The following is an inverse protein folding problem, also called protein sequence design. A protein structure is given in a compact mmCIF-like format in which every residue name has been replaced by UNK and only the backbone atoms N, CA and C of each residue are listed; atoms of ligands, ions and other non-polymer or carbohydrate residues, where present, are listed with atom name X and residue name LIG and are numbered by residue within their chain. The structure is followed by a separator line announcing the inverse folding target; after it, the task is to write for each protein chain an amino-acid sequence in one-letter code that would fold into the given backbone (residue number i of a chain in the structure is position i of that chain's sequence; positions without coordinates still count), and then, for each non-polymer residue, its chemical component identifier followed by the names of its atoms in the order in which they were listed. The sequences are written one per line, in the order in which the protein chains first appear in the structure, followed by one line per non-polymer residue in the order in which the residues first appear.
data_IF_244238812335
#
_entry.id   IF_244238812335
#
_cell.length_a   1.000
_cell.length_b   1.000
_cell.length_c   1.000
_cell.angle_alpha   90.00
_cell.angle_beta   90.00
_cell.angle_gamma   90.00
#
_symmetry.space_group_name_H-M   'P 1'
#
loop_
_entity.id
_entity.type
_entity.pdbx_description
1 polymer ?
#
# COMPACT_ATOMS: atom_id res chain seq x y z
N UNK A 1 21.75 -9.03 -10.46
CA UNK A 1 20.77 -7.87 -9.80
C UNK A 1 19.65 -7.64 -10.51
N UNK A 2 18.45 -7.75 -9.87
CA UNK A 2 17.73 -7.96 -11.19
C UNK A 2 17.00 -6.74 -11.49
N UNK A 3 18.14 -5.08 -11.13
CA UNK A 3 18.31 -3.90 -11.80
C UNK A 3 17.32 -3.07 -11.32
N UNK A 4 16.15 -3.83 -10.53
CA UNK A 4 15.25 -2.77 -9.75
C UNK A 4 16.17 -1.45 -8.61
N UNK A 5 15.57 -0.37 -8.45
CA UNK A 5 16.48 0.62 -7.66
C UNK A 5 15.55 0.13 -6.37
N UNK A 6 16.22 0.28 -5.01
CA UNK A 6 15.80 0.60 -3.75
C UNK A 6 14.74 1.54 -3.48
N UNK A 7 13.58 1.65 -2.43
CA UNK A 7 13.17 2.69 -2.68
C UNK A 7 13.54 4.08 -2.37
N UNK A 8 14.78 4.20 -1.40
CA UNK A 8 15.64 5.14 -1.52
C UNK A 8 15.97 6.03 -2.70
N UNK A 9 16.24 5.20 -3.59
CA UNK A 9 17.35 5.87 -4.51
C UNK A 9 15.97 5.98 -5.51
N UNK A 10 15.29 5.54 -5.75
CA UNK A 10 13.59 5.63 -6.44
C UNK A 10 13.20 7.05 -5.90
N UNK A 11 12.86 7.40 -4.92
CA UNK A 11 12.55 9.01 -4.37
C UNK A 11 13.63 9.81 -4.40
N UNK A 12 14.59 9.57 -4.54
CA UNK A 12 16.00 10.92 -4.56
C UNK A 12 15.57 10.85 -6.12
N UNK A 13 15.65 9.84 -6.59
CA UNK A 13 15.76 10.30 -8.57
C UNK A 13 14.40 10.82 -8.77
N UNK A 14 12.76 10.88 -8.02
CA UNK A 14 11.77 11.43 -8.06
C UNK A 14 11.81 12.72 -7.82
N UNK A 15 12.66 13.07 -6.47
CA UNK A 15 12.76 14.45 -5.93
C UNK A 15 13.93 15.43 -7.21
N UNK A 16 14.65 15.12 -7.66
CA UNK A 16 15.44 15.48 -8.33
C UNK A 16 14.68 15.57 -10.13
N UNK A 17 13.98 14.94 -10.37
CA UNK A 17 12.82 15.20 -11.63
C UNK A 17 12.32 15.83 -11.57
N UNK A 18 11.47 16.15 -9.99
CA UNK A 18 10.82 17.27 -9.53
C UNK A 18 10.98 18.71 -9.08
N UNK A 19 12.22 18.91 -8.90
CA UNK A 19 13.28 20.08 -8.56
C UNK A 19 13.02 20.34 -7.33
N UNK A 20 12.44 19.13 -5.94
CA UNK A 20 12.08 19.03 -4.31
C UNK A 20 13.57 18.55 -4.25
N UNK A 21 13.93 19.11 -2.67
CA UNK A 21 15.04 18.60 -1.73
C UNK A 21 14.57 17.37 -1.60
N UNK A 22 13.43 17.03 -0.83
CA UNK A 22 12.68 15.65 -0.16
C UNK A 22 11.74 15.61 0.18
N UNK A 23 10.74 14.67 -0.12
CA UNK A 23 9.96 14.40 0.69
C UNK A 23 9.42 14.11 2.44
N UNK A 24 9.26 15.16 3.10
CA UNK A 24 9.23 15.25 4.40
C UNK A 24 8.12 14.23 4.75
N UNK A 25 8.28 13.38 5.62
CA UNK A 25 7.41 12.32 6.44
C UNK A 25 7.45 11.34 4.91
N UNK A 26 7.97 10.83 4.37
CA UNK A 26 7.75 9.64 3.37
C UNK A 26 6.94 8.36 4.07
N UNK A 27 7.10 8.41 4.87
CA UNK A 27 6.53 6.72 5.80
C UNK A 27 5.10 7.17 6.11
N UNK A 28 5.05 8.32 6.28
CA UNK A 28 3.42 8.56 6.64
C UNK A 28 2.59 7.96 5.59
N UNK A 29 3.56 8.36 3.98
CA UNK A 29 2.41 8.14 2.30
C UNK A 29 2.92 6.89 2.57
N UNK A 30 3.43 6.13 2.93
CA UNK A 30 3.62 4.89 2.39
C UNK A 30 2.67 4.07 3.57
N UNK A 31 2.68 4.65 5.31
CA UNK A 31 1.58 3.61 5.89
C UNK A 31 0.11 4.08 5.45
N UNK A 32 -0.13 5.51 5.15
CA UNK A 32 -1.30 6.08 4.26
C UNK A 32 -2.14 4.73 3.37
N UNK A 33 -0.81 4.61 2.02
CA UNK A 33 -1.26 3.55 0.91
C UNK A 33 -1.52 2.56 1.47
N UNK A 34 -0.67 2.35 2.43
CA UNK A 34 -1.64 0.09 2.82
C UNK A 34 -2.44 0.25 3.66
N UNK A 35 -2.81 1.40 4.84
CA UNK A 35 -4.78 1.53 5.02
C UNK A 35 -4.98 1.55 3.93
N UNK A 36 -4.79 2.57 2.85
CA UNK A 36 -5.74 2.71 1.44
C UNK A 36 -5.85 1.34 1.03
N UNK A 37 -5.39 0.59 0.77
CA UNK A 37 -5.16 -0.73 -0.07
C UNK A 37 -5.73 -1.79 0.84
N UNK A 38 -5.87 -1.49 2.28
CA UNK A 38 -6.23 -2.21 3.27
C UNK A 38 -8.20 -2.24 3.25
N UNK A 39 -8.39 -1.00 3.08
CA UNK A 39 -9.79 -0.90 3.16
C UNK A 39 -10.62 -0.63 2.02
N UNK A 40 -9.46 -0.80 0.75
CA UNK A 40 -10.38 -1.52 -0.27
C UNK A 40 -10.50 -2.65 0.02
N UNK A 41 -9.73 -3.15 -0.22
CA UNK A 41 -9.93 -4.91 0.33
C UNK A 41 -10.53 -5.15 1.79
N UNK A 42 -10.95 -5.17 2.30
CA UNK A 42 -12.13 -5.16 3.27
C UNK A 42 -13.28 -4.86 2.63
N UNK A 43 -13.55 -3.54 1.94
CA UNK A 43 -14.75 -3.84 0.81
C UNK A 43 -15.03 -4.51 0.10
N UNK A 44 -14.32 -4.81 -0.22
CA UNK A 44 -14.14 -6.42 -1.31
C UNK A 44 -14.53 -7.73 -0.96
N UNK A 45 -14.15 -8.26 0.91
CA UNK A 45 -14.25 -9.04 1.48
C UNK A 45 -15.61 -8.98 2.08
N UNK A 46 -16.13 -7.73 1.66
CA UNK A 46 -17.79 -7.60 2.53
C UNK A 46 -18.58 -7.95 0.99
N UNK A 47 -18.49 -7.28 -0.11
CA UNK A 47 -18.89 -7.86 -1.31
C UNK A 47 -18.73 -9.33 -1.33
N UNK A 48 -17.94 -10.29 -1.02
CA UNK A 48 -17.73 -11.64 -1.40
C UNK A 48 -18.35 -12.31 -0.09
N UNK A 49 -18.36 -11.63 0.95
CA UNK A 49 -19.52 -12.44 1.93
C UNK A 49 -20.87 -12.32 2.03
N UNK A 50 -21.16 -11.31 1.60
CA UNK A 50 -23.00 -10.75 0.45
C UNK A 50 -23.06 -11.84 -0.60
N UNK A 51 -21.98 -12.41 -1.47
CA UNK A 51 -22.46 -13.04 -2.65
C UNK A 51 -22.93 -11.70 -3.85
N UNK A 52 -22.13 -10.72 -3.40
CA UNK A 52 -21.99 -9.48 -4.83
C UNK A 52 -21.30 -8.86 -4.82
N UNK A 53 -19.88 -9.57 -4.95
CA UNK A 53 -19.14 -9.39 -5.75
C UNK A 53 -18.69 -10.37 -7.18
N UNK A 54 -18.80 -9.22 -8.01
CA UNK A 54 -18.83 -9.77 -9.77
C UNK A 54 -17.50 -9.81 -10.30
N UNK A 55 -16.41 -9.71 -9.72
CA UNK A 55 -15.00 -10.39 -10.22
C UNK A 55 -14.51 -11.25 -9.35
N UNK A 56 -14.29 -12.26 -10.53
CA UNK A 56 -13.32 -13.42 -10.21
C UNK A 56 -12.51 -13.56 -9.06
N UNK A 57 -11.76 -12.52 -9.21
CA UNK A 57 -10.33 -12.37 -8.31
C UNK A 57 -10.92 -11.56 -6.87
N UNK A 58 -12.20 -11.77 -6.75
CA UNK A 58 -12.29 -11.14 -5.31
C UNK A 58 -12.24 -11.83 -4.00
N UNK A 59 -12.17 -12.94 -4.32
CA UNK A 59 -11.93 -14.15 -3.28
C UNK A 59 -9.97 -14.26 -3.10
N UNK A 60 -9.41 -13.96 -3.67
CA UNK A 60 -8.26 -14.11 -3.61
C UNK A 60 -8.09 -12.50 -3.15
N UNK A 61 -8.31 -10.99 -3.56
CA UNK A 61 -8.43 -9.99 -2.90
C UNK A 61 -8.97 -9.85 -1.56
N UNK A 62 -10.10 -10.67 -1.11
CA UNK A 62 -10.23 -10.49 0.01
C UNK A 62 -9.87 -11.15 0.99
N UNK A 63 -9.12 -12.38 1.18
CA UNK A 63 -7.99 -13.65 1.34
C UNK A 63 -6.73 -12.40 1.75
N UNK A 64 -6.46 -11.36 0.85
CA UNK A 64 -4.83 -11.11 0.77
C UNK A 64 -5.38 -9.41 1.70
N UNK A 65 -6.72 -9.66 2.25
CA UNK A 65 -6.73 -7.99 3.64
C UNK A 65 -6.06 -8.30 5.01
N UNK A 66 -6.34 -9.21 5.39
CA UNK A 66 -5.33 -9.38 6.90
C UNK A 66 -3.84 -9.26 6.72
N UNK A 67 -3.19 -9.37 5.70
CA UNK A 67 -1.77 -9.59 4.94
C UNK A 67 -1.63 -7.57 4.91
N UNK A 68 -2.58 -7.20 4.30
CA UNK A 68 -2.35 -5.42 4.17
C UNK A 68 -2.48 -4.99 5.09
N UNK A 69 -3.33 -5.26 5.73
CA UNK A 69 -3.87 -4.64 7.52
C UNK A 69 -2.56 -4.44 8.02
N UNK A 70 -1.86 -5.58 8.37
CA UNK A 70 -0.48 -5.71 9.25
C UNK A 70 -0.01 -4.98 8.67
N UNK A 71 0.60 -5.38 7.02
CA UNK A 71 1.35 -4.04 6.40
C UNK A 71 1.30 -2.98 6.98
N UNK A 72 0.19 -2.22 6.77
CA UNK A 72 -0.52 -0.76 7.56
C UNK A 72 0.13 -0.33 8.93
N UNK A 73 -0.20 -1.44 9.90
CA UNK A 73 -0.11 -0.98 10.93
C UNK A 73 1.70 -1.12 11.45
N UNK A 74 2.64 -2.18 10.78
CA UNK A 74 3.88 -2.45 10.42
C UNK A 74 4.48 -1.49 10.31
N UNK A 75 3.56 -0.10 8.67
CA UNK A 75 4.37 0.78 8.61
C UNK A 75 4.26 2.23 9.31
N UNK A 76 2.81 2.28 10.06
CA UNK A 76 2.67 3.22 11.19
C UNK A 76 3.08 3.22 12.32
N UNK A 77 4.17 1.96 12.58
CA UNK A 77 5.03 1.94 13.58
C UNK A 77 6.22 2.79 12.93
N UNK A 78 6.75 2.63 11.66
CA UNK A 78 8.05 3.34 10.88
C UNK A 78 7.86 5.00 11.14
N UNK A 79 6.59 5.62 11.33
CA UNK A 79 6.29 6.70 11.50
C UNK A 79 6.77 7.65 12.70
N UNK A 80 6.63 6.74 13.19
CA UNK A 80 7.25 7.36 15.02
C UNK A 80 8.51 7.62 15.49
#
# INVERSE_FOLDING_TARGET
ALNIPSEAEYVAAYCRRMGRDSIPGWDFYVAFQFFRLAAIFHGIKGRVIRGTAANAQAQERAQAFPRLARLAADAMERCR
#
